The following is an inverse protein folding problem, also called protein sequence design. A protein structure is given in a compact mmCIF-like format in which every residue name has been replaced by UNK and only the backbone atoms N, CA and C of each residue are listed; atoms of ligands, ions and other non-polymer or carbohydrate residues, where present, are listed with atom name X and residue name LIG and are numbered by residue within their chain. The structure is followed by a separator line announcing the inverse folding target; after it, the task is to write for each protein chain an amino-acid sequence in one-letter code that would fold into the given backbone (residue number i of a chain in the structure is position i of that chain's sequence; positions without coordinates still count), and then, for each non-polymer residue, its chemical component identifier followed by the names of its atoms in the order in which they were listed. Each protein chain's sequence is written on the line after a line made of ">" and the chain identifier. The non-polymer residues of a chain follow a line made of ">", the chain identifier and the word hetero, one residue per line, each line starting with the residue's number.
data_IF_609006700685
#
_entry.id   IF_609006700685
#
_cell.length_a   1.000
_cell.length_b   1.000
_cell.length_c   1.000
_cell.angle_alpha   90.00
_cell.angle_beta   90.00
_cell.angle_gamma   90.00
#
_symmetry.space_group_name_H-M   'P 1'
#
loop_
_entity.id
_entity.type
_entity.pdbx_description
1 polymer ?
#
# COMPACT_ATOMS: atom_id res chain seq x y z
N UNK A 1 -16.20 -55.64 64.93
CA UNK A 1 -14.78 -55.42 63.55
C UNK A 1 -15.30 -54.40 62.81
N UNK A 2 -14.30 -53.25 62.44
CA UNK A 2 -14.63 -51.65 61.97
C UNK A 2 -13.86 -52.06 60.75
N UNK A 3 -14.87 -51.90 59.78
CA UNK A 3 -13.84 -51.89 58.33
C UNK A 3 -13.02 -50.33 58.49
N UNK A 4 -12.06 -50.28 57.96
CA UNK A 4 -11.65 -48.89 57.31
C UNK A 4 -11.86 -48.84 55.91
N UNK A 5 -12.43 -48.36 55.35
CA UNK A 5 -12.41 -47.83 53.98
C UNK A 5 -11.56 -46.92 53.55
N UNK A 6 -10.34 -47.03 52.66
CA UNK A 6 -9.30 -46.28 52.26
C UNK A 6 -9.91 -46.10 51.07
N UNK A 7 -9.68 -44.63 50.72
CA UNK A 7 -10.16 -43.74 49.65
C UNK A 7 -9.13 -43.85 48.70
N UNK A 8 -9.45 -44.55 47.34
CA UNK A 8 -8.20 -43.92 46.67
C UNK A 8 -8.38 -43.03 45.74
N UNK A 9 -7.46 -41.91 45.82
CA UNK A 9 -7.52 -40.96 44.93
C UNK A 9 -7.72 -41.09 43.70
N UNK A 10 -8.92 -40.61 43.11
CA UNK A 10 -9.15 -40.82 41.39
C UNK A 10 -7.86 -40.00 40.46
N UNK A 11 -7.77 -40.10 39.67
CA UNK A 11 -6.83 -39.77 38.57
C UNK A 11 -7.21 -38.30 38.20
N UNK A 12 -6.44 -37.24 39.01
CA UNK A 12 -6.11 -35.84 38.72
C UNK A 12 -5.27 -35.35 36.83
N UNK A 13 -5.14 -36.84 36.73
CA UNK A 13 -3.73 -36.43 35.14
C UNK A 13 -4.53 -36.64 34.03
N UNK A 14 -5.77 -36.92 33.75
CA UNK A 14 -6.59 -36.77 32.58
C UNK A 14 -7.20 -35.49 32.31
N UNK A 15 -7.05 -34.64 33.07
CA UNK A 15 -7.30 -32.78 32.84
C UNK A 15 -6.21 -32.41 32.29
N UNK A 16 -5.22 -32.58 33.31
CA UNK A 16 -4.48 -32.11 33.01
C UNK A 16 -3.40 -31.94 31.44
N UNK A 17 -3.62 -33.38 31.21
CA UNK A 17 -3.56 -33.69 29.27
C UNK A 17 -3.99 -33.32 28.34
N UNK A 18 -5.48 -32.85 28.93
CA UNK A 18 -6.19 -32.28 27.69
C UNK A 18 -5.75 -30.48 27.59
N UNK A 19 -5.17 -30.08 28.84
CA UNK A 19 -4.55 -28.76 29.00
C UNK A 19 -3.40 -27.98 27.85
N UNK A 20 -2.66 -29.29 28.68
CA UNK A 20 -1.47 -29.24 27.70
C UNK A 20 -1.38 -29.67 26.37
N UNK A 21 -2.62 -30.29 25.62
CA UNK A 21 -2.77 -30.02 24.22
C UNK A 21 -2.89 -29.19 23.98
N UNK A 22 -3.65 -28.69 24.40
CA UNK A 22 -4.53 -27.31 23.85
C UNK A 22 -3.84 -25.84 23.85
N UNK A 23 -2.94 -25.86 25.00
CA UNK A 23 -1.58 -24.94 25.31
C UNK A 23 -0.90 -25.10 24.02
N UNK A 24 -0.18 -26.64 24.09
CA UNK A 24 0.76 -26.68 23.03
C UNK A 24 0.20 -26.88 21.61
N UNK A 25 -1.64 -26.76 21.39
CA UNK A 25 -2.29 -26.73 19.60
C UNK A 25 -2.17 -25.10 19.25
N UNK A 26 -2.05 -24.41 20.53
CA UNK A 26 -2.48 -22.73 20.17
C UNK A 26 -1.12 -22.09 20.39
N UNK A 27 0.38 -22.41 20.53
CA UNK A 27 1.42 -22.44 20.22
C UNK A 27 2.03 -22.87 19.09
N UNK A 28 1.54 -23.77 18.57
CA UNK A 28 1.47 -24.42 17.03
C UNK A 28 0.95 -23.59 16.49
N UNK A 29 -0.03 -22.88 16.65
CA UNK A 29 -1.01 -22.29 15.56
C UNK A 29 -0.26 -21.12 15.70
N UNK A 30 0.30 -20.34 16.26
CA UNK A 30 0.40 -19.21 16.82
C UNK A 30 2.07 -18.92 16.19
N UNK A 31 3.09 -20.11 15.98
CA UNK A 31 4.12 -20.54 15.61
C UNK A 31 3.84 -20.49 13.94
N UNK A 32 3.07 -21.56 13.57
CA UNK A 32 2.89 -21.46 12.34
C UNK A 32 2.09 -20.23 11.75
N UNK A 33 1.10 -19.07 12.17
CA UNK A 33 0.75 -18.45 12.14
C UNK A 33 2.01 -17.18 11.91
N UNK A 34 3.00 -17.55 12.76
CA UNK A 34 4.03 -16.34 12.74
C UNK A 34 4.95 -16.96 11.43
N UNK A 35 5.03 -18.09 11.28
CA UNK A 35 5.64 -18.43 9.65
C UNK A 35 4.99 -17.48 8.92
N UNK A 36 3.63 -17.79 8.60
CA UNK A 36 3.05 -17.39 7.29
C UNK A 36 2.93 -15.46 7.44
N UNK A 37 3.01 -14.99 8.71
CA UNK A 37 3.48 -13.49 8.72
C UNK A 37 4.98 -12.94 8.37
N UNK A 38 5.97 -13.75 8.70
CA UNK A 38 7.20 -13.50 8.35
C UNK A 38 7.84 -14.42 7.46
N UNK A 39 7.14 -15.19 6.95
CA UNK A 39 7.54 -15.89 5.74
C UNK A 39 7.25 -15.55 4.30
N UNK A 40 7.23 -14.17 4.05
CA UNK A 40 7.76 -13.18 2.61
C UNK A 40 5.94 -14.02 1.64
N UNK A 41 5.57 -14.43 2.15
CA UNK A 41 3.95 -14.34 1.45
C UNK A 41 3.58 -12.98 2.00
N UNK A 42 4.52 -11.79 2.14
CA UNK A 42 3.68 -10.52 1.53
C UNK A 42 2.78 -10.38 0.49
N UNK A 43 1.32 -10.45 0.76
CA UNK A 43 -0.07 -10.55 0.64
C UNK A 43 0.20 -9.35 -0.17
N UNK A 44 0.75 -9.63 -2.11
CA UNK A 44 1.28 -8.37 -2.83
C UNK A 44 -0.36 -8.02 -3.39
N UNK A 45 0.01 -6.24 -2.65
CA UNK A 45 -1.31 -5.16 -2.60
C UNK A 45 -2.19 -5.46 -3.90
N UNK A 46 -2.72 -4.53 -4.45
CA UNK A 46 -3.51 -4.39 -5.14
C UNK A 46 -2.59 -3.17 -5.62
N UNK A 47 -2.26 -2.80 -6.97
CA UNK A 47 -0.74 -1.88 -7.37
C UNK A 47 0.36 -2.30 -7.40
N UNK A 48 0.48 -3.48 -6.49
CA UNK A 48 2.18 -3.78 -6.50
C UNK A 48 2.74 -4.32 -7.77
N UNK A 49 4.10 -3.57 -7.29
CA UNK A 49 4.79 -3.74 -9.12
C UNK A 49 5.11 -5.07 -9.34
N UNK A 50 5.13 -5.68 -7.88
CA UNK A 50 6.02 -7.49 -8.43
C UNK A 50 4.72 -8.39 -8.44
N UNK A 51 3.45 -7.80 -8.57
CA UNK A 51 2.18 -8.79 -8.67
C UNK A 51 2.03 -9.28 -9.79
N UNK A 52 1.46 -10.66 -10.38
CA UNK A 52 1.11 -10.95 -11.38
C UNK A 52 -0.41 -11.13 -11.32
N UNK A 53 -0.96 -10.53 -10.46
CA UNK A 53 -2.68 -10.88 -10.64
C UNK A 53 -3.05 -9.87 -11.57
N UNK A 54 -4.53 -9.80 -11.62
CA UNK A 54 -4.93 -8.81 -12.75
C UNK A 54 -4.93 -7.37 -12.09
N UNK A 55 -5.21 -7.37 -10.59
CA UNK A 55 -5.05 -5.66 -9.78
C UNK A 55 -3.35 -5.53 -9.69
N UNK A 56 -2.55 -6.39 -10.11
CA UNK A 56 -0.92 -6.08 -10.18
C UNK A 56 -0.60 -5.46 -11.26
N UNK A 57 1.08 -4.62 -11.02
CA UNK A 57 1.08 -3.40 -12.25
C UNK A 57 2.84 -4.16 -12.74
N UNK A 58 2.76 -5.42 -12.01
CA UNK A 58 4.17 -6.44 -13.19
C UNK A 58 4.01 -5.99 -14.83
N UNK A 59 2.65 -6.16 -15.04
CA UNK A 59 2.99 -5.88 -16.78
C UNK A 59 3.90 -4.56 -17.63
N UNK A 60 3.27 -3.32 -16.93
CA UNK A 60 4.09 -2.23 -16.99
C UNK A 60 5.32 -2.03 -16.39
N UNK A 61 6.16 -2.74 -15.51
CA UNK A 61 6.80 -2.46 -14.82
C UNK A 61 8.24 -3.20 -16.17
N UNK A 62 7.24 -4.66 -16.35
CA UNK A 62 8.19 -5.58 -17.25
C UNK A 62 8.26 -4.81 -18.70
N UNK A 63 7.60 -3.82 -19.39
CA UNK A 63 7.37 -3.51 -20.49
C UNK A 63 8.51 -1.93 -20.45
N UNK A 64 8.17 -1.18 -19.01
CA UNK A 64 9.46 -0.27 -19.34
C UNK A 64 10.99 -0.67 -18.58
N UNK A 65 11.20 -1.89 -18.33
CA UNK A 65 12.16 -2.51 -18.15
C UNK A 65 13.12 -2.77 -19.23
N UNK A 66 12.29 -3.17 -20.17
CA UNK A 66 12.39 -3.55 -21.69
C UNK A 66 12.66 -2.25 -22.59
N UNK A 67 12.23 -1.41 -22.17
CA UNK A 67 12.32 0.22 -22.61
C UNK A 67 13.45 0.70 -22.05
N UNK A 68 13.95 -0.15 -21.30
CA UNK A 68 15.45 0.47 -20.67
C UNK A 68 15.12 1.53 -19.58
N UNK A 69 14.33 1.36 -19.05
CA UNK A 69 13.52 2.04 -17.49
C UNK A 69 14.36 1.39 -16.30
N UNK A 70 15.22 1.47 -15.51
CA UNK A 70 15.31 0.96 -14.36
C UNK A 70 14.29 1.11 -13.47
N UNK A 71 13.83 -0.07 -12.74
CA UNK A 71 12.73 0.18 -11.90
C UNK A 71 13.78 -0.40 -10.72
N UNK A 72 13.05 0.04 -9.28
CA UNK A 72 13.75 -0.14 -8.08
C UNK A 72 12.63 0.22 -7.61
N UNK A 73 12.14 -1.41 -6.53
CA UNK A 73 10.75 -1.12 -5.76
C UNK A 73 11.12 -1.03 -4.51
N UNK A 74 10.91 0.17 -4.04
CA UNK A 74 10.63 0.34 -2.36
C UNK A 74 10.29 0.04 -1.79
N UNK A 75 10.27 -0.48 -0.67
CA UNK A 75 9.18 -1.01 0.20
C UNK A 75 8.98 -0.71 1.75
N UNK A 76 9.81 0.85 1.49
CA UNK A 76 9.30 1.65 2.76
C UNK A 76 9.62 2.69 2.45
N UNK A 77 9.83 4.15 3.17
CA UNK A 77 9.75 5.54 3.26
C UNK A 77 11.80 5.60 2.87
N UNK A 78 12.41 5.12 3.98
CA UNK A 78 13.78 5.01 3.72
C UNK A 78 14.37 4.25 2.83
N UNK A 79 14.16 2.83 2.17
CA UNK A 79 14.43 2.71 1.03
C UNK A 79 14.36 3.37 0.01
N UNK A 80 13.12 4.21 -0.32
CA UNK A 80 12.62 4.90 -1.79
C UNK A 80 14.01 6.55 -1.72
N UNK A 81 13.43 6.49 -0.40
CA UNK A 81 14.69 7.89 -0.14
C UNK A 81 16.59 7.84 -0.71
N UNK A 82 16.38 6.40 -0.50
CA UNK A 82 17.85 6.05 -0.34
C UNK A 82 18.01 5.48 -2.41
N UNK A 83 16.99 5.15 -2.86
CA UNK A 83 17.18 5.04 -4.61
C UNK A 83 16.96 6.23 -5.10
N UNK A 84 16.17 7.32 -4.75
CA UNK A 84 16.16 8.58 -4.90
C UNK A 84 17.36 9.06 -5.29
N UNK A 85 17.93 8.87 -4.33
CA UNK A 85 19.63 9.44 -4.01
C UNK A 85 20.67 9.06 -5.01
N UNK A 86 20.81 8.38 -5.65
CA UNK A 86 21.14 8.06 -6.70
C UNK A 86 21.44 8.97 -8.10
N UNK A 87 20.41 9.69 -8.20
CA UNK A 87 20.13 11.01 -9.31
C UNK A 87 18.87 11.01 -9.99
N UNK A 88 18.67 11.26 -10.73
CA UNK A 88 17.41 11.91 -11.63
C UNK A 88 16.14 11.14 -11.82
N UNK A 89 15.01 10.38 -11.40
CA UNK A 89 14.32 9.72 -11.29
C UNK A 89 13.02 10.24 -11.26
N UNK A 90 11.84 8.83 -11.99
CA UNK A 90 10.56 9.42 -11.39
C UNK A 90 10.11 8.34 -10.18
N UNK A 91 9.85 8.90 -9.11
CA UNK A 91 8.87 8.28 -8.03
C UNK A 91 7.52 7.93 -8.57
N UNK A 92 7.20 7.05 -8.20
CA UNK A 92 5.85 6.09 -8.40
C UNK A 92 5.21 6.26 -6.87
N UNK A 93 4.03 6.81 -6.51
CA UNK A 93 3.46 7.06 -5.09
C UNK A 93 1.72 6.26 -5.38
N UNK A 94 1.47 5.57 -4.84
CA UNK A 94 0.26 4.95 -4.16
C UNK A 94 -0.29 5.63 -3.43
N UNK A 95 -1.55 5.39 -2.81
CA UNK A 95 -1.96 6.08 -1.80
C UNK A 95 -1.07 5.92 0.17
N UNK A 96 -0.62 6.83 0.14
CA UNK A 96 0.05 6.47 1.59
C UNK A 96 -0.16 7.29 2.80
N UNK A 97 -1.18 6.44 3.57
CA UNK A 97 -1.92 7.48 4.28
C UNK A 97 -0.82 7.97 5.59
N UNK A 98 -0.16 6.65 6.02
CA UNK A 98 1.18 6.59 7.21
C UNK A 98 1.87 7.45 6.41
N UNK A 99 2.22 8.27 5.62
CA UNK A 99 2.75 9.48 5.47
C UNK A 99 2.12 10.52 6.06
N UNK A 100 3.48 11.73 6.69
CA UNK A 100 2.67 12.89 7.21
C UNK A 100 2.82 13.77 5.65
N UNK A 101 2.46 15.12 6.15
CA UNK A 101 2.24 16.29 4.41
C UNK A 101 3.45 16.71 4.41
N UNK A 102 4.34 16.54 5.44
CA UNK A 102 5.78 17.20 5.61
C UNK A 102 6.74 15.79 4.92
N UNK A 103 6.70 14.58 5.30
CA UNK A 103 6.80 14.00 4.61
C UNK A 103 6.57 13.09 3.00
N UNK A 104 5.42 13.27 2.84
CA UNK A 104 4.77 12.97 1.61
C UNK A 104 5.43 14.40 0.67
N UNK A 105 5.95 15.54 0.94
CA UNK A 105 6.71 16.64 0.13
C UNK A 105 7.73 16.43 0.39
N UNK A 106 8.30 16.27 1.26
CA UNK A 106 10.12 15.73 1.32
C UNK A 106 10.58 14.75 0.08
N UNK A 107 9.17 13.61 0.23
CA UNK A 107 9.71 11.97 -0.63
C UNK A 107 9.98 12.96 -1.66
N UNK A 108 8.40 13.40 -1.91
CA UNK A 108 8.57 13.93 -3.59
C UNK A 108 9.22 14.38 -3.68
N UNK A 109 10.00 15.71 -3.78
CA UNK A 109 10.50 16.47 -3.44
C UNK A 109 12.23 16.17 -3.90
N UNK A 110 12.51 14.38 -3.96
CA UNK A 110 13.56 14.29 -4.19
C UNK A 110 13.82 13.56 -5.35
N UNK A 111 12.59 13.37 -5.81
CA UNK A 111 11.93 12.90 -7.21
C UNK A 111 11.96 14.35 -8.41
N UNK A 112 12.46 14.08 -9.53
CA UNK A 112 11.89 14.86 -10.63
C UNK A 112 10.61 15.19 -11.20
N UNK A 113 9.93 13.70 -11.80
CA UNK A 113 8.69 13.43 -12.01
C UNK A 113 7.91 12.91 -10.44
N UNK A 114 6.89 13.00 -9.66
CA UNK A 114 6.26 12.13 -9.53
C UNK A 114 4.81 11.89 -9.81
N UNK A 115 4.61 10.68 -9.91
CA UNK A 115 3.62 9.67 -10.10
C UNK A 115 2.31 8.90 -9.12
N UNK A 116 1.40 10.25 -9.35
CA UNK A 116 0.14 9.78 -8.03
C UNK A 116 -0.40 8.33 -8.79
N UNK A 117 -0.24 7.45 -8.56
CA UNK A 117 -1.39 6.19 -9.09
C UNK A 117 -2.51 5.67 -8.54
N UNK A 118 -2.96 6.27 -7.41
CA UNK A 118 -4.05 5.83 -6.82
C UNK A 118 -4.40 7.12 -5.31
N UNK A 119 -4.56 8.37 -5.90
CA UNK A 119 -4.66 9.45 -5.43
C UNK A 119 -5.75 10.10 -4.36
N UNK A 120 -5.76 10.29 -2.86
CA UNK A 120 -6.88 10.75 -2.00
C UNK A 120 -6.38 11.98 -2.07
N UNK A 121 -8.16 12.54 -1.65
CA UNK A 121 -7.90 13.70 -1.63
C UNK A 121 -6.85 14.95 -0.71
N UNK A 122 -6.34 13.95 0.19
CA UNK A 122 -5.09 14.67 0.58
C UNK A 122 -3.56 14.82 -0.11
N UNK A 123 -3.75 13.84 -0.49
CA UNK A 123 -2.07 13.84 -1.74
C UNK A 123 -2.54 14.99 -2.84
N UNK A 124 -3.76 14.68 -3.07
CA UNK A 124 -4.11 15.72 -4.57
C UNK A 124 -4.39 17.44 -4.13
N UNK A 125 -4.41 17.44 -2.63
CA UNK A 125 -4.39 18.88 -2.10
C UNK A 125 -3.04 19.45 -2.05
N UNK A 126 -2.29 18.31 -1.23
CA UNK A 126 -0.58 18.76 -1.11
C UNK A 126 0.10 19.00 -2.39
N UNK A 127 0.10 17.84 -2.88
CA UNK A 127 0.87 17.96 -4.05
C UNK A 127 0.37 18.36 -5.70
N UNK A 128 -1.11 18.73 -5.29
CA UNK A 128 -1.54 19.69 -7.03
C UNK A 128 -2.31 20.57 -6.25
N UNK A 129 -1.84 21.54 -5.64
CA UNK A 129 -1.95 22.80 -5.52
C UNK A 129 -3.50 23.25 -5.28
N UNK A 130 -4.30 21.92 -4.54
CA UNK A 130 -5.71 22.20 -3.97
C UNK A 130 -6.75 21.18 -4.55
N UNK A 131 -6.10 20.64 -5.50
CA UNK A 131 -6.53 19.38 -6.24
C UNK A 131 -7.61 18.43 -5.34
N UNK A 132 -8.77 17.97 -5.90
CA UNK A 132 -9.44 17.27 -5.13
C UNK A 132 -10.01 15.96 -5.52
N UNK A 133 -10.53 14.91 -4.96
CA UNK A 133 -11.18 13.81 -5.83
C UNK A 133 -12.78 14.28 -6.06
N UNK A 134 -13.13 14.47 -7.42
CA UNK A 134 -14.31 14.71 -7.96
C UNK A 134 -14.88 13.10 -8.08
N UNK A 135 -15.92 13.26 -9.03
CA UNK A 135 -16.76 11.76 -9.55
C UNK A 135 -16.24 10.79 -10.08
N UNK A 136 -16.54 9.72 -10.55
CA UNK A 136 -16.45 8.58 -11.16
C UNK A 136 -16.88 8.68 -12.93
N UNK A 137 -15.90 8.57 -13.80
CA UNK A 137 -16.29 8.39 -14.84
C UNK A 137 -16.90 6.73 -15.13
N UNK A 138 -17.31 6.87 -16.07
CA UNK A 138 -18.46 5.68 -16.48
C UNK A 138 -16.89 4.81 -17.24
N UNK A 139 -17.19 3.05 -17.22
CA UNK A 139 -16.04 2.50 -17.63
C UNK A 139 -16.40 2.52 -19.28
N UNK A 140 -15.82 3.25 -20.01
CA UNK A 140 -15.60 3.35 -21.44
C UNK A 140 -14.69 4.21 -21.36
N UNK A 141 -13.60 4.51 -23.12
CA UNK A 141 -13.12 5.18 -23.20
C UNK A 141 -13.28 6.78 -23.02
N UNK A 142 -12.32 7.69 -22.70
CA UNK A 142 -12.22 9.37 -22.60
C UNK A 142 -10.99 10.11 -23.49
N UNK A 143 -11.70 11.12 -23.94
CA UNK A 143 -10.69 11.46 -25.13
C UNK A 143 -9.79 12.51 -24.35
N UNK A 144 -8.19 11.97 -24.13
CA UNK A 144 -7.36 13.40 -23.55
C UNK A 144 -7.86 14.38 -23.93
N UNK A 145 -8.07 15.61 -24.93
CA UNK A 145 -8.43 16.72 -24.95
C UNK A 145 -7.48 17.49 -23.97
N UNK A 146 -6.40 17.38 -24.40
CA UNK A 146 -5.44 18.33 -23.96
C UNK A 146 -3.72 18.27 -24.55
N UNK A 147 -2.72 19.13 -24.15
CA UNK A 147 -1.66 18.77 -25.08
C UNK A 147 -0.25 18.28 -24.12
N UNK A 148 -0.96 17.75 -22.73
CA UNK A 148 -0.26 16.78 -22.00
C UNK A 148 0.45 15.98 -22.77
N UNK A 149 1.81 15.44 -23.16
CA UNK A 149 2.53 14.58 -24.47
C UNK A 149 2.35 13.04 -23.93
N UNK A 150 2.20 12.66 -22.68
CA UNK A 150 1.77 11.41 -22.18
C UNK A 150 0.13 11.48 -22.45
N UNK A 151 -0.35 12.12 -22.41
CA UNK A 151 -2.29 11.69 -22.73
C UNK A 151 -2.32 12.24 -24.13
N UNK A 152 -1.78 13.65 -24.89
CA UNK A 152 -1.78 13.59 -26.20
C UNK A 152 -1.16 12.13 -27.17
N UNK A 153 -0.45 11.72 -26.59
CA UNK A 153 0.24 10.08 -27.38
C UNK A 153 -1.02 9.27 -26.99
N UNK A 154 -1.40 8.79 -26.12
CA UNK A 154 -2.34 8.13 -25.19
C UNK A 154 -3.70 8.00 -26.23
N UNK A 155 -4.41 9.10 -26.55
CA UNK A 155 -5.54 9.62 -27.06
C UNK A 155 -6.77 9.61 -26.24
N UNK A 156 -6.51 8.48 -26.16
CA UNK A 156 -8.10 7.65 -25.38
C UNK A 156 -7.30 6.96 -24.28
N UNK A 157 -8.36 6.69 -23.30
CA UNK A 157 -8.00 6.09 -21.73
C UNK A 157 -9.21 5.92 -21.08
N UNK A 158 -9.29 4.36 -20.38
CA UNK A 158 -10.42 4.34 -19.71
C UNK A 158 -9.23 5.16 -18.10
N UNK A 159 -10.51 6.19 -17.24
CA UNK A 159 -10.51 6.81 -17.07
C UNK A 159 -11.48 6.46 -15.21
N UNK A 160 -11.03 5.91 -14.07
CA UNK A 160 -12.27 5.37 -13.10
C UNK A 160 -12.54 6.78 -12.31
N UNK A 161 -11.80 6.68 -11.67
CA UNK A 161 -11.16 8.21 -10.25
C UNK A 161 -11.45 9.47 -11.16
N UNK A 162 -12.27 10.33 -11.30
CA UNK A 162 -12.24 11.56 -11.77
C UNK A 162 -11.30 12.62 -10.52
N UNK A 163 -10.69 13.65 -10.94
CA UNK A 163 -10.13 14.77 -10.06
C UNK A 163 -10.57 16.17 -10.95
N UNK A 164 -10.52 17.42 -9.42
CA UNK A 164 -10.74 18.43 -10.05
C UNK A 164 -9.59 19.28 -9.80
N UNK A 165 -8.95 20.02 -11.02
CA UNK A 165 -8.30 20.62 -10.58
C UNK A 165 -8.29 21.96 -9.52
N UNK A 166 -6.87 21.63 -9.15
CA UNK A 166 -6.43 23.57 -8.30
C UNK A 166 -5.92 23.99 -9.27
N UNK A 167 -5.45 25.46 -8.52
CA UNK A 167 -4.92 26.33 -9.28
C UNK A 167 -3.64 26.23 -10.29
N UNK A 168 -3.50 26.83 -11.73
CA UNK A 168 -2.62 26.06 -11.83
C UNK A 168 -2.40 24.90 -12.75
N UNK A 169 -3.25 23.85 -12.22
CA UNK A 169 -3.15 22.41 -12.75
C UNK A 169 -3.85 21.81 -14.17
N UNK A 170 -2.94 21.39 -14.77
CA UNK A 170 -3.10 21.05 -16.29
C UNK A 170 -4.29 19.55 -16.22
N UNK A 171 -5.14 19.61 -16.97
CA UNK A 171 -6.87 18.46 -16.84
C UNK A 171 -6.55 17.72 -17.73
N UNK A 172 -6.62 16.41 -18.11
CA UNK A 172 -6.84 15.91 -19.28
C UNK A 172 -7.75 14.73 -19.08
N UNK A 173 -8.51 13.73 -20.20
CA UNK A 173 -9.47 13.23 -19.94
C UNK A 173 -10.61 13.86 -19.17
N UNK A 174 -11.51 14.73 -20.09
CA UNK A 174 -12.11 15.35 -18.88
C UNK A 174 -13.76 14.63 -19.28
N UNK A 175 -14.60 14.29 -18.26
CA UNK A 175 -15.64 13.47 -18.29
C UNK A 175 -16.57 14.40 -17.16
N UNK A 176 -18.19 14.15 -17.14
CA UNK A 176 -19.08 14.81 -16.07
C UNK A 176 -18.52 14.36 -14.74
N UNK A 177 -17.93 15.53 -14.30
CA UNK A 177 -16.90 15.58 -12.34
C UNK A 177 -16.04 15.70 -12.53
N UNK A 178 -15.17 15.55 -13.71
CA UNK A 178 -13.65 16.25 -13.58
C UNK A 178 -13.18 15.23 -14.83
N UNK A 179 -11.66 14.75 -13.94
CA UNK A 179 -10.68 14.76 -15.69
C UNK A 179 -9.81 13.76 -14.55
N UNK A 180 -9.48 12.74 -15.54
CA UNK A 180 -8.72 11.39 -15.13
C UNK A 180 -7.22 11.58 -15.55
N UNK A 181 -7.05 12.73 -15.36
CA UNK A 181 -5.21 13.14 -15.32
C UNK A 181 -5.08 14.69 -14.68
N UNK A 182 -4.48 14.74 -14.15
CA UNK A 182 -3.63 16.22 -13.57
C UNK A 182 -2.42 16.12 -13.44
N UNK A 183 -2.07 17.58 -13.91
CA UNK A 183 -0.70 17.61 -13.85
C UNK A 183 -0.24 18.72 -13.48
N UNK A 184 0.91 19.41 -13.41
CA UNK A 184 1.46 20.17 -12.98
C UNK A 184 3.38 19.65 -13.64
N UNK A 185 3.98 20.97 -13.40
CA UNK A 185 5.48 21.23 -13.87
C UNK A 185 5.74 22.63 -13.89
N UNK A 186 6.87 22.87 -12.79
CA UNK A 186 7.74 23.77 -12.54
C UNK A 186 9.11 23.44 -12.28
N UNK A 187 9.69 24.28 -13.15
CA UNK A 187 11.42 23.95 -12.80
C UNK A 187 12.05 22.43 -13.36
N UNK A 188 11.40 22.23 -14.22
CA UNK A 188 11.73 21.05 -15.01
C UNK A 188 11.44 19.20 -13.56
N UNK A 189 10.51 19.89 -12.84
CA UNK A 189 9.82 18.91 -11.79
C UNK A 189 8.21 18.86 -12.33
N UNK A 190 7.69 17.65 -11.99
CA UNK A 190 6.36 17.52 -12.42
C UNK A 190 6.06 16.60 -11.88
N UNK A 191 4.51 16.65 -11.03
CA UNK A 191 3.44 15.90 -10.67
C UNK A 191 2.37 15.66 -11.29
N UNK A 192 1.94 14.32 -11.35
CA UNK A 192 0.91 13.89 -12.20
C UNK A 192 0.00 12.76 -11.26
N UNK A 193 -0.68 13.03 -11.59
CA UNK A 193 -2.03 12.05 -10.36
C UNK A 193 -3.15 11.41 -12.07
N UNK A 194 -3.14 10.04 -11.39
CA UNK A 194 -4.04 9.19 -12.27
C UNK A 194 -4.51 8.02 -11.54
N UNK A 195 -5.71 7.91 -12.20
CA UNK A 195 -6.31 6.35 -11.74
C UNK A 195 -5.72 4.79 -11.75
N UNK A 196 -4.57 4.57 -11.46
CA UNK A 196 -3.67 3.39 -11.84
C UNK A 196 -4.51 2.24 -11.45
N UNK A 197 -5.71 1.69 -10.48
CA UNK A 197 -6.49 0.99 -11.08
C UNK A 197 -7.04 0.82 -12.33
N UNK A 198 -7.92 1.85 -12.89
CA UNK A 198 -8.38 1.79 -14.02
C UNK A 198 -7.16 1.92 -15.59
N UNK A 199 -6.03 1.89 -15.08
CA UNK A 199 -5.26 2.85 -15.99
C UNK A 199 -3.55 1.52 -16.09
N UNK A 200 -3.24 1.56 -15.07
CA UNK A 200 -2.15 0.46 -14.73
C UNK A 200 -2.08 -1.02 -14.48
N UNK A 201 -3.38 -1.19 -14.10
CA UNK A 201 -3.20 -2.45 -13.72
C UNK A 201 -3.06 -3.77 -14.70
N UNK A 202 -2.34 -4.86 -14.85
CA UNK A 202 -2.24 -5.72 -15.12
C UNK A 202 -3.60 -6.16 -16.44
N UNK A 203 -5.18 -6.34 -15.63
CA UNK A 203 -6.15 -6.23 -16.59
C UNK A 203 -6.23 -5.51 -17.60
N UNK A 204 -6.04 -3.80 -17.03
CA UNK A 204 -6.69 -2.55 -17.71
C UNK A 204 -5.79 -2.31 -18.86
N UNK A 205 -4.09 -2.56 -18.63
CA UNK A 205 -3.10 -2.03 -19.37
C UNK A 205 -3.49 -2.11 -20.77
N UNK A 206 -3.97 -3.39 -21.45
CA UNK A 206 -4.05 -3.48 -22.67
C UNK A 206 -5.38 -2.77 -23.63
N UNK A 207 -6.45 -2.11 -22.51
CA UNK A 207 -7.34 -1.73 -23.30
C UNK A 207 -7.02 -0.25 -23.59
N UNK A 208 -7.77 0.23 -24.69
CA UNK A 208 -7.69 1.66 -25.18
C UNK A 208 -6.20 2.14 -25.45
N UNK A 209 -6.04 3.48 -24.62
CA UNK A 209 -4.81 4.06 -24.37
C UNK A 209 -4.01 4.05 -23.37
N UNK A 210 -4.61 2.83 -22.61
CA UNK A 210 -4.38 3.03 -21.12
C UNK A 210 -2.09 2.73 -21.19
N UNK A 211 -2.16 1.03 -22.22
CA UNK A 211 -0.55 1.26 -21.68
C UNK A 211 0.32 2.49 -22.52
N UNK A 212 0.15 3.17 -23.67
CA UNK A 212 0.75 4.31 -23.93
C UNK A 212 0.16 5.85 -22.41
N UNK A 213 -0.94 5.87 -22.28
CA UNK A 213 -0.59 6.70 -20.90
C UNK A 213 0.10 6.28 -20.09
N UNK A 214 0.04 5.18 -19.38
CA UNK A 214 1.07 4.47 -18.12
C UNK A 214 2.10 4.76 -18.73
N UNK A 215 2.96 4.06 -19.93
CA UNK A 215 4.59 4.03 -20.08
C UNK A 215 4.55 6.00 -20.63
N UNK A 216 3.85 6.73 -21.05
CA UNK A 216 4.05 7.87 -20.97
C UNK A 216 4.14 8.46 -19.94
N UNK A 217 3.66 8.44 -18.62
CA UNK A 217 3.85 8.99 -17.63
C UNK A 217 4.78 8.67 -16.40
N UNK A 218 5.03 7.17 -16.73
CA UNK A 218 6.02 6.38 -15.69
C UNK A 218 7.28 5.96 -16.56
N UNK A 219 7.74 6.80 -17.89
CA UNK A 219 8.90 6.30 -18.50
C UNK A 219 9.50 7.58 -18.54
N UNK A 220 9.24 8.69 -17.54
CA UNK A 220 9.83 10.44 -17.93
C UNK A 220 11.29 10.21 -17.40
N UNK A 221 12.28 9.28 -16.54
CA UNK A 221 13.41 8.82 -16.88
C UNK A 221 13.65 7.87 -17.02
N UNK A 222 14.83 7.46 -17.07
CA UNK A 222 15.73 6.17 -17.39
C UNK A 222 15.91 5.07 -15.62
N UNK A 223 15.72 6.14 -14.87
CA UNK A 223 15.42 4.91 -13.53
C UNK A 223 13.63 5.51 -12.94
N UNK A 224 12.91 4.80 -12.25
CA UNK A 224 12.54 4.88 -11.49
C UNK A 224 11.97 4.11 -10.21
N UNK A 225 11.29 4.92 -9.61
CA UNK A 225 11.86 4.10 -8.11
C UNK A 225 10.20 4.26 -7.73
N UNK A 226 9.63 2.76 -7.20
CA UNK A 226 8.32 2.41 -7.14
C UNK A 226 8.61 2.49 -5.61
N UNK A 227 7.38 3.48 -5.23
CA UNK A 227 7.04 3.06 -3.55
C UNK A 227 6.01 2.49 -2.98
N UNK A 228 6.52 1.33 -1.98
CA UNK A 228 5.05 0.53 -1.78
C UNK A 228 5.13 0.78 -0.11
N UNK A 229 3.98 1.61 0.12
CA UNK A 229 3.97 2.40 1.71
C UNK A 229 4.37 1.01 2.50
N UNK A 230 4.88 1.63 3.79
CA UNK A 230 4.75 0.42 4.84
C UNK A 230 4.26 0.89 6.12
N UNK A 231 3.71 0.52 7.06
CA UNK A 231 3.39 0.67 8.55
C UNK A 231 4.58 1.17 9.40
N UNK A 232 6.05 0.90 9.00
CA UNK A 232 7.06 1.35 9.40
C UNK A 232 7.17 3.15 9.07
N UNK A 233 6.57 3.43 8.50
CA UNK A 233 6.65 4.97 6.99
C UNK A 233 6.17 5.96 7.93
N UNK A 234 5.12 5.90 9.74
CA UNK A 234 4.40 6.49 10.18
C UNK A 234 5.57 7.31 10.95
N UNK A 235 5.46 8.65 10.64
CA UNK A 235 6.40 9.61 11.47
C UNK A 235 6.19 9.58 12.91
N UNK A 236 7.54 9.40 13.64
CA UNK A 236 7.47 9.63 15.15
C UNK A 236 6.56 10.83 15.95
N UNK A 237 5.81 9.75 16.66
CA UNK A 237 4.69 10.66 17.46
C UNK A 237 3.97 11.19 17.05
N UNK A 238 2.76 10.46 15.17
CA UNK A 238 1.94 10.68 14.68
C UNK A 238 1.11 8.94 14.74
N UNK A 239 1.71 8.40 14.78
CA UNK A 239 1.56 6.93 15.28
C UNK A 239 -0.27 6.35 15.49
N UNK A 240 -1.34 6.56 15.47
CA UNK A 240 -2.39 6.19 16.04
C UNK A 240 -1.84 5.32 17.96
N UNK A 241 -2.52 5.38 18.65
CA UNK A 241 -2.03 4.43 19.94
C UNK A 241 -2.28 3.05 19.32
N UNK A 242 -1.18 2.10 19.39
CA UNK A 242 -0.81 0.90 19.48
C UNK A 242 -2.10 0.36 20.44
N UNK A 243 -2.69 -1.16 19.81
CA UNK A 243 -3.38 -1.73 20.92
C UNK A 243 -3.09 -1.83 22.33
N UNK A 244 -1.11 -2.32 22.73
CA UNK A 244 -0.75 -2.16 23.95
C UNK A 244 -1.24 -0.90 24.51
N UNK A 245 -1.26 0.74 23.88
CA UNK A 245 -1.44 2.12 24.45
C UNK A 245 -2.76 1.80 24.82
N UNK A 246 -4.25 1.09 24.15
CA UNK A 246 -5.04 1.25 24.12
C UNK A 246 -5.77 0.26 25.17
N UNK A 247 -4.75 -0.72 25.68
CA UNK A 247 -5.02 -2.01 26.77
C UNK A 247 -4.67 -1.33 27.81
N UNK A 248 -5.53 -1.33 29.06
CA UNK A 248 -5.55 -0.94 30.49
C UNK A 248 -4.19 -2.10 30.80
N UNK A 249 -3.15 -1.07 31.81
CA UNK A 249 -1.98 -1.71 32.29
C UNK A 249 -2.12 -3.07 33.21
N UNK A 250 -3.51 -3.05 33.43
CA UNK A 250 -3.96 -4.52 34.32
C UNK A 250 -4.08 -5.83 33.38
N UNK A 251 -4.38 -5.07 32.09
CA UNK A 251 -4.97 -6.52 30.84
C UNK A 251 -3.55 -7.39 30.73
N UNK A 252 -2.50 -6.76 30.64
CA UNK A 252 -1.14 -7.85 30.34
C UNK A 252 -0.96 -9.09 31.83
N UNK A 253 -0.74 -8.26 33.06
CA UNK A 253 -0.64 -8.94 34.26
C UNK A 253 -2.00 -10.21 34.45
N UNK A 254 -3.18 -9.84 34.12
CA UNK A 254 -4.50 -10.57 34.29
C UNK A 254 -3.83 -11.80 33.39
N UNK A 255 -3.75 -11.12 31.85
CA UNK A 255 -3.16 -12.33 31.19
C UNK A 255 -2.21 -13.55 31.35
N UNK A 256 -1.25 -12.76 31.97
CA UNK A 256 -0.08 -13.82 32.96
C UNK A 256 -0.96 -14.44 33.53
N UNK A 257 -1.65 -13.96 34.85
CA UNK A 257 -1.88 -14.45 35.76
C UNK A 257 -3.22 -15.67 35.69
N UNK A 258 -3.71 -15.68 34.48
CA UNK A 258 -4.73 -16.64 33.95
C UNK A 258 -3.70 -17.78 33.66
N UNK A 259 -2.53 -17.26 32.50
CA UNK A 259 -1.91 -18.27 31.75
C UNK A 259 -1.06 -19.00 33.33
N UNK A 260 -1.08 -18.54 34.37
CA UNK A 260 -0.35 -19.55 35.67
C UNK A 260 -0.98 -20.14 36.34
N UNK A 261 -2.49 -19.96 36.41
CA UNK A 261 -3.51 -20.27 37.10
C UNK A 261 -4.09 -21.74 36.04
N UNK A 262 -3.96 -21.11 34.75
CA UNK A 262 -4.37 -22.79 33.96
C UNK A 262 -3.10 -23.64 34.03
N UNK A 263 -1.66 -23.09 33.89
CA UNK A 263 -0.55 -23.71 34.57
C UNK A 263 -1.06 -24.62 35.63
N UNK A 264 -0.87 -23.79 36.53
CA UNK A 264 -1.39 -24.72 38.29
C UNK A 264 -2.71 -25.43 37.79
N UNK A 265 -3.57 -25.00 37.60
CA UNK A 265 -4.66 -26.43 37.15
C UNK A 265 -4.64 -27.04 36.65
N UNK A 266 -3.19 -27.42 35.39
CA UNK A 266 -3.16 -28.39 34.63
C UNK A 266 -2.08 -29.03 35.62
N UNK A 267 -1.50 -28.93 36.37
CA UNK A 267 -0.39 -30.03 37.81
C UNK A 267 -1.84 -31.11 38.77
#
# INVERSE_FOLDING_TARGET
>A
MSAVATVAPRARTRGALGWIALVAGLLLVSLIGGLFVYGGYAQRGILDPESAGPDGTRAVVRVLEQQGVRVSVARDRGAAERALGAGDATLVVPDAPMLSDDGLRDLSDRARHVVLIDPRTRSLDVLLNGSSLGDFAPDIAVDAACDVPAAANARTARVGSLFVPGDGVRACFGSDGGYGLLTTAEDGRSVTAVDGLATLTNAMLPLDGNAALALGVLGQSERLVWYVPSPADADPGTAPPTLSDLTPPWVTPAIVLLLLAALVAAV
#
